data_IF_608229845799
#
_entry.id   IF_608229845799
#
_cell.length_a   1.000
_cell.length_b   1.000
_cell.length_c   1.000
_cell.angle_alpha   90.00
_cell.angle_beta   90.00
_cell.angle_gamma   90.00
#
_symmetry.space_group_name_H-M   'P 1'
#
loop_
_entity.id
_entity.type
_entity.pdbx_description
1 polymer ?
#
# COMPACT_ATOMS: atom_id res chain seq x y z
N UNK A 1 -15.42 -8.18 -7.70
CA UNK A 1 -15.62 -8.09 -6.59
C UNK A 1 -17.13 -7.26 -6.07
N UNK A 2 -16.70 -6.05 -6.62
CA UNK A 2 -18.08 -4.81 -6.41
C UNK A 2 -19.59 -5.85 -7.15
N UNK A 3 -19.60 -6.45 -7.84
CA UNK A 3 -20.52 -6.95 -8.43
C UNK A 3 -21.68 -8.09 -7.32
N UNK A 4 -20.93 -8.33 -6.76
CA UNK A 4 -21.25 -9.40 -5.30
C UNK A 4 -21.12 -8.85 -4.33
N UNK A 5 -20.63 -7.46 -4.23
CA UNK A 5 -20.72 -7.16 -2.44
C UNK A 5 -21.49 -5.77 -2.38
N UNK A 6 -22.35 -5.95 -1.47
CA UNK A 6 -22.97 -4.67 -1.49
C UNK A 6 -22.48 -3.72 -0.30
N UNK A 7 -22.09 -3.92 0.48
CA UNK A 7 -20.96 -2.82 1.52
C UNK A 7 -19.43 -3.03 1.24
N UNK A 8 -19.02 -1.37 1.32
CA UNK A 8 -17.69 -1.27 1.42
C UNK A 8 -17.36 -0.99 2.86
N UNK A 9 -15.70 -0.80 3.75
CA UNK A 9 -15.07 -0.39 4.66
C UNK A 9 -14.11 0.88 4.31
N UNK A 10 -14.19 1.65 4.09
CA UNK A 10 -12.39 2.41 4.05
C UNK A 10 -11.58 2.36 5.10
N UNK A 11 -10.94 1.20 5.45
CA UNK A 11 -10.18 1.01 6.84
C UNK A 11 -8.87 1.45 6.90
N UNK A 12 -8.68 1.47 5.34
CA UNK A 12 -6.54 1.77 5.51
C UNK A 12 -5.61 1.07 6.21
N UNK A 13 -6.39 -0.61 6.74
CA UNK A 13 -5.41 -1.35 7.18
C UNK A 13 -4.49 -1.74 6.87
N UNK A 14 -4.43 -1.23 4.92
CA UNK A 14 -3.29 -2.32 4.63
C UNK A 14 -2.56 -1.33 3.63
N UNK A 15 -0.87 -1.21 3.90
CA UNK A 15 -0.04 -0.26 2.45
C UNK A 15 0.49 -1.71 2.04
N UNK A 16 0.65 -1.36 0.66
CA UNK A 16 1.05 -2.44 -0.48
C UNK A 16 1.84 -1.88 -1.39
N UNK A 17 3.08 -1.22 -0.69
CA UNK A 17 4.32 -1.11 -1.80
C UNK A 17 4.44 -1.92 -2.96
N UNK A 18 4.31 -1.66 -3.83
CA UNK A 18 4.93 -2.26 -5.10
C UNK A 18 6.47 -1.91 -5.72
N UNK A 19 7.54 -2.65 -5.51
CA UNK A 19 8.65 -1.89 -5.68
C UNK A 19 8.93 -2.79 -6.82
N UNK A 20 9.31 -1.65 -7.83
CA UNK A 20 10.01 -2.01 -9.07
C UNK A 20 11.87 -2.44 -9.19
N UNK A 21 11.73 -3.80 -9.40
CA UNK A 21 13.03 -4.31 -9.36
C UNK A 21 13.91 -4.73 -10.40
N UNK A 22 15.05 -4.83 -10.46
CA UNK A 22 16.20 -5.43 -11.44
C UNK A 22 17.23 -6.13 -10.89
N UNK A 23 17.37 -6.93 -11.59
CA UNK A 23 18.71 -8.00 -11.35
C UNK A 23 19.66 -7.21 -11.26
N UNK A 24 21.06 -6.56 -9.97
CA UNK A 24 21.63 -5.74 -10.23
C UNK A 24 23.06 -6.30 -10.73
N UNK A 25 23.01 -7.71 -10.79
CA UNK A 25 24.25 -8.62 -11.68
C UNK A 25 23.92 -8.06 -13.52
N UNK A 26 22.89 -8.03 -13.63
CA UNK A 26 22.30 -7.94 -15.03
C UNK A 26 22.06 -5.93 -15.48
N UNK A 27 21.69 -5.20 -14.42
CA UNK A 27 21.97 -4.17 -14.43
C UNK A 27 23.73 -3.48 -14.47
N UNK A 28 24.33 -3.60 -13.54
CA UNK A 28 25.73 -3.42 -13.73
C UNK A 28 26.40 -3.97 -14.64
N UNK A 29 25.57 -4.92 -15.31
CA UNK A 29 27.09 -5.56 -16.83
C UNK A 29 26.08 -4.65 -17.98
N UNK A 30 25.08 -3.65 -17.57
CA UNK A 30 24.74 -2.54 -18.84
C UNK A 30 25.72 -1.51 -19.04
N UNK A 31 25.88 -1.13 -20.33
CA UNK A 31 26.55 0.41 -20.49
C UNK A 31 26.19 1.58 -19.84
N UNK A 32 26.59 2.30 -18.98
CA UNK A 32 26.48 3.11 -18.67
C UNK A 32 25.63 4.26 -18.87
N UNK A 33 25.23 4.72 -20.40
CA UNK A 33 24.01 5.15 -20.61
C UNK A 33 23.03 4.32 -20.60
N UNK A 34 22.94 3.26 -20.73
CA UNK A 34 21.12 2.01 -20.20
C UNK A 34 21.27 2.33 -19.13
N UNK A 35 21.75 1.95 -18.25
CA UNK A 35 22.02 2.23 -16.64
C UNK A 35 21.08 3.37 -16.37
N UNK A 36 21.53 4.51 -17.06
CA UNK A 36 20.94 5.93 -16.73
C UNK A 36 19.61 5.88 -17.21
N UNK A 37 19.24 5.58 -18.68
CA UNK A 37 18.01 5.36 -19.41
C UNK A 37 16.61 4.79 -18.50
N UNK A 38 17.56 3.21 -17.92
CA UNK A 38 16.57 2.35 -17.30
C UNK A 38 16.30 3.37 -15.68
N UNK A 39 17.10 4.43 -14.83
CA UNK A 39 16.69 4.61 -13.98
C UNK A 39 15.64 5.53 -14.32
N UNK A 40 16.18 6.45 -15.15
CA UNK A 40 15.27 7.72 -15.64
C UNK A 40 13.53 6.86 -15.94
N UNK A 41 13.59 5.96 -17.00
CA UNK A 41 12.29 5.16 -17.17
C UNK A 41 11.81 5.39 -15.77
N UNK A 42 12.06 4.35 -15.01
CA UNK A 42 11.78 3.64 -13.50
C UNK A 42 11.21 4.76 -12.83
N UNK A 43 12.11 6.50 -12.86
CA UNK A 43 11.12 7.35 -11.80
C UNK A 43 9.97 8.04 -12.77
N UNK A 44 10.12 7.77 -13.92
CA UNK A 44 8.93 8.68 -14.74
C UNK A 44 7.75 7.38 -14.74
N UNK A 45 7.98 6.26 -14.85
CA UNK A 45 7.54 4.66 -14.54
C UNK A 45 6.58 5.19 -12.95
N UNK A 46 6.89 5.25 -12.06
CA UNK A 46 6.40 5.51 -10.84
C UNK A 46 5.64 6.85 -10.09
N UNK A 47 6.43 7.31 -11.04
CA UNK A 47 5.62 9.36 -11.02
C UNK A 47 4.69 9.01 -11.83
N UNK A 48 4.34 8.42 -12.95
CA UNK A 48 2.96 8.47 -13.70
C UNK A 48 1.90 7.31 -12.82
N UNK A 49 2.61 5.96 -12.16
CA UNK A 49 2.01 5.14 -11.48
C UNK A 49 0.95 5.77 -10.38
N UNK A 50 1.66 6.81 -9.65
CA UNK A 50 1.24 7.26 -8.25
C UNK A 50 0.04 8.55 -8.67
N UNK A 51 0.28 9.28 -9.44
CA UNK A 51 -0.54 10.24 -10.28
C UNK A 51 -1.78 9.45 -10.92
N UNK A 52 -1.51 8.64 -11.64
CA UNK A 52 -2.72 7.91 -11.79
C UNK A 52 -3.33 6.93 -11.19
N UNK A 53 -2.91 6.58 -10.13
CA UNK A 53 -3.72 5.77 -8.81
C UNK A 53 -4.19 6.71 -8.31
N UNK A 54 -3.83 8.04 -7.50
CA UNK A 54 -4.91 8.92 -7.00
C UNK A 54 -5.81 9.06 -7.69
N UNK A 55 -5.55 9.56 -9.38
CA UNK A 55 -6.70 10.32 -9.56
C UNK A 55 -8.24 9.59 -10.02
N UNK A 56 -7.53 8.40 -10.00
CA UNK A 56 -8.59 7.06 -10.38
C UNK A 56 -9.28 6.64 -8.84
N UNK A 57 -8.47 6.32 -8.72
CA UNK A 57 -9.40 5.53 -6.80
C UNK A 57 -10.67 6.64 -6.70
N UNK A 58 -10.49 7.65 -6.94
CA UNK A 58 -11.68 8.32 -6.12
C UNK A 58 -13.01 8.50 -7.45
N UNK A 59 -12.33 8.37 -8.44
CA UNK A 59 -13.69 7.66 -9.59
C UNK A 59 -14.06 6.82 -9.77
N UNK A 60 -12.95 5.65 -9.36
CA UNK A 60 -13.51 4.24 -8.99
C UNK A 60 -14.59 4.04 -8.04
N UNK A 61 -14.03 4.63 -6.80
CA UNK A 61 -15.31 4.59 -5.69
C UNK A 61 -16.95 5.23 -5.89
N UNK A 62 -16.21 6.60 -6.62
CA UNK A 62 -17.89 7.17 -7.31
C UNK A 62 -18.52 6.11 -7.83
N UNK A 63 -17.91 5.63 -9.22
CA UNK A 63 -18.43 4.60 -9.89
C UNK A 63 -19.18 3.44 -8.79
N UNK A 64 -18.69 2.84 -7.76
CA UNK A 64 -19.18 1.45 -7.53
C UNK A 64 -20.40 2.57 -6.77
N UNK A 65 -20.18 3.31 -6.40
CA UNK A 65 -21.36 3.88 -5.48
C UNK A 65 -22.89 3.95 -6.55
N UNK A 66 -22.44 5.00 -7.60
CA UNK A 66 -23.31 5.36 -8.10
C UNK A 66 -24.10 4.16 -9.39
N UNK A 67 -23.38 3.26 -9.40
CA UNK A 67 -23.38 2.24 -10.67
C UNK A 67 -24.24 1.03 -9.89
N UNK A 68 -23.28 0.51 -9.28
CA UNK A 68 -23.39 -0.96 -8.41
C UNK A 68 -24.10 -0.55 -7.58
N UNK A 69 -24.83 0.57 -6.38
CA UNK A 69 -25.40 0.25 -5.23
C UNK A 69 -24.98 0.40 -3.93
N UNK A 70 -23.08 0.22 -4.16
CA UNK A 70 -22.69 -0.02 -2.85
C UNK A 70 -22.45 1.10 -1.82
N UNK A 71 -22.97 0.49 -0.77
CA UNK A 71 -23.20 1.14 0.88
C UNK A 71 -21.50 1.09 1.13
N UNK A 72 -21.03 2.53 1.58
CA UNK A 72 -19.60 2.83 2.14
C UNK A 72 -19.72 3.26 3.09
N UNK A 73 -19.02 2.22 4.28
CA UNK A 73 -18.53 2.79 5.52
C UNK A 73 -17.52 4.19 5.38
N UNK A 74 -17.15 4.97 5.60
CA UNK A 74 -16.08 6.21 5.71
C UNK A 74 -15.20 6.71 6.76
N UNK A 75 -15.88 5.82 7.58
CA UNK A 75 -15.89 6.32 9.73
C UNK A 75 -16.09 4.68 10.17
N UNK A 76 -14.88 4.23 9.72
CA UNK A 76 -15.13 2.60 10.77
C UNK A 76 -14.47 2.93 11.92
N UNK A 77 -15.00 2.44 13.31
CA UNK A 77 -14.38 2.10 14.94
C UNK A 77 -12.75 1.25 14.49
N UNK A 78 -12.06 2.32 13.90
CA UNK A 78 -10.03 2.23 14.04
C UNK A 78 -10.09 1.65 15.55
N UNK A 79 -10.37 2.01 16.55
CA UNK A 79 -9.37 1.69 17.33
C UNK A 79 -9.95 -0.03 18.13
N UNK A 80 -11.68 0.42 17.66
CA UNK A 80 -12.05 -1.32 18.25
C UNK A 80 -11.41 -2.57 17.03
N UNK A 81 -10.87 -2.44 15.48
CA UNK A 81 -10.33 -3.10 15.07
C UNK A 81 -8.56 -3.51 15.49
N UNK A 82 -7.87 -2.01 15.83
CA UNK A 82 -6.82 -1.99 15.99
C UNK A 82 -6.49 -3.07 17.71
N UNK A 83 -7.98 -3.14 18.46
CA UNK A 83 -7.82 -3.87 19.44
C UNK A 83 -8.25 -5.17 19.69
N UNK A 84 -8.86 -5.90 18.45
CA UNK A 84 -8.96 -6.91 17.98
C UNK A 84 -8.00 -7.40 17.13
N UNK A 85 -7.11 -7.08 16.75
CA UNK A 85 -5.76 -7.36 15.87
C UNK A 85 -4.75 -7.27 16.54
N UNK A 86 -4.69 -6.92 18.00
CA UNK A 86 -3.66 -6.79 18.97
C UNK A 86 -2.76 -8.17 19.21
N UNK A 87 -3.58 -9.24 19.36
CA UNK A 87 -3.17 -10.84 19.33
C UNK A 87 -1.77 -10.93 18.61
N UNK A 88 -1.94 -10.45 17.34
CA UNK A 88 -0.91 -10.75 15.98
C UNK A 88 0.53 -9.90 16.65
N UNK A 89 0.39 -8.38 16.83
CA UNK A 89 1.28 -7.61 17.33
C UNK A 89 2.27 -8.84 18.42
N UNK A 90 1.39 -9.50 19.30
CA UNK A 90 1.49 -10.11 20.57
C UNK A 90 2.74 -11.32 19.97
N UNK A 91 1.94 -11.96 19.11
CA UNK A 91 3.22 -13.35 17.92
C UNK A 91 4.12 -12.68 17.40
N UNK A 92 4.28 -11.67 16.40
CA UNK A 92 4.93 -11.61 15.63
C UNK A 92 6.33 -10.70 16.11
N UNK A 93 5.87 -9.09 16.99
CA UNK A 93 6.86 -8.68 17.11
C UNK A 93 7.56 -8.39 18.74
N UNK A 94 8.39 -8.69 18.89
CA UNK A 94 9.39 -8.67 20.42
C UNK A 94 10.72 -9.16 19.66
N UNK A 95 11.74 -8.92 21.07
CA UNK A 95 12.91 -9.63 20.96
C UNK A 95 12.71 -11.33 20.61
N UNK A 96 14.05 -11.46 19.73
CA UNK A 96 14.07 -13.08 18.96
C UNK A 96 12.74 -12.86 17.75
N UNK A 97 11.47 -12.33 17.78
CA UNK A 97 10.32 -12.40 16.86
C UNK A 97 10.65 -11.82 15.24
N UNK A 98 9.78 -11.92 14.53
CA UNK A 98 10.15 -11.66 13.32
C UNK A 98 10.72 -10.37 12.99
N UNK A 99 9.90 -9.39 13.78
CA UNK A 99 9.49 -7.64 13.68
C UNK A 99 10.41 -7.58 14.98
N UNK A 100 11.23 -6.43 14.44
CA UNK A 100 11.81 -5.19 16.23
C UNK A 100 10.98 -4.79 16.69
N UNK A 101 10.48 -4.55 17.16
CA UNK A 101 9.35 -3.53 18.49
C UNK A 101 10.22 -2.00 17.58
N UNK A 102 11.21 -1.38 17.46
CA UNK A 102 11.65 -0.57 17.15
C UNK A 102 10.96 0.17 16.11
N UNK A 103 11.14 -1.43 14.99
CA UNK A 103 10.38 -0.77 13.65
C UNK A 103 8.98 -0.60 13.28
N UNK A 104 8.19 -0.94 14.03
CA UNK A 104 6.61 -0.60 14.80
C UNK A 104 7.07 0.95 15.26
N UNK A 105 7.50 1.35 16.17
CA UNK A 105 7.44 2.65 16.84
C UNK A 105 8.24 3.58 15.43
N UNK A 106 9.02 3.04 14.85
CA UNK A 106 9.45 4.39 14.15
C UNK A 106 8.18 4.39 13.18
N UNK A 107 7.46 3.43 12.52
CA UNK A 107 6.20 3.45 12.19
C UNK A 107 5.14 3.96 12.57
N UNK A 108 4.65 3.84 13.89
CA UNK A 108 3.84 4.41 14.18
C UNK A 108 4.34 6.69 14.45
N UNK A 109 5.76 6.45 14.86
CA UNK A 109 5.64 7.83 14.96
C UNK A 109 5.87 8.49 13.70
N UNK A 110 5.77 8.10 12.54
CA UNK A 110 6.12 8.57 11.10
C UNK A 110 4.62 8.76 10.54
N UNK A 111 3.81 8.15 10.99
CA UNK A 111 2.67 8.19 10.05
C UNK A 111 1.56 9.16 11.34
N UNK A 112 2.09 9.79 12.56
CA UNK A 112 1.64 11.09 13.33
C UNK A 112 1.68 12.41 12.76
#
# INVERSE_FOLDING_TARGET
MYEVQHYMTISNHFYAPAPLLISRAFFEGLPADYQEIIKQAALEARDYERERTDAEEDAQLQEMIDKYGIEVCFDPDIPSLQAATQAVYNDFVGEGKLIDPAVVEQIRNFAG
#
